data_IF_802780011884
#
_entry.id   IF_802780011884
#
_cell.length_a   1.000
_cell.length_b   1.000
_cell.length_c   1.000
_cell.angle_alpha   90.00
_cell.angle_beta   90.00
_cell.angle_gamma   90.00
#
_symmetry.space_group_name_H-M   'P 1'
#
loop_
_entity.id
_entity.type
_entity.pdbx_description
1 polymer ?
#
# COMPACT_ATOMS: atom_id res chain seq x y z
N UNK A 1 0.66 5.40 -15.80
CA UNK A 1 0.20 3.61 -15.49
C UNK A 1 0.90 3.37 -14.25
N UNK A 2 0.23 2.42 -13.55
CA UNK A 2 0.77 2.00 -11.97
C UNK A 2 2.45 1.20 -12.51
N UNK A 3 3.46 1.84 -11.49
CA UNK A 3 4.57 1.44 -11.52
C UNK A 3 4.64 0.45 -10.32
N UNK A 4 4.25 0.45 -9.44
CA UNK A 4 4.59 -0.53 -7.84
C UNK A 4 3.52 -0.85 -7.45
N UNK A 5 3.18 -2.23 -7.06
CA UNK A 5 2.32 -2.44 -6.19
C UNK A 5 2.95 -3.65 -4.92
N UNK A 6 2.53 -2.99 -3.46
CA UNK A 6 2.97 -3.62 -2.56
C UNK A 6 2.33 -3.91 -1.59
N UNK A 7 2.37 -5.32 -1.16
CA UNK A 7 1.89 -5.84 -0.28
C UNK A 7 2.75 -6.16 0.96
N UNK A 8 2.21 -6.22 2.10
CA UNK A 8 2.68 -6.88 3.47
C UNK A 8 1.78 -7.58 4.24
N UNK A 9 2.44 -9.14 4.68
CA UNK A 9 1.84 -10.18 5.84
C UNK A 9 2.36 -10.38 6.74
N UNK A 10 2.31 -9.93 8.09
CA UNK A 10 2.70 -10.44 9.19
C UNK A 10 4.35 -9.49 9.25
N UNK A 11 5.77 -10.21 8.94
CA UNK A 11 6.85 -9.73 9.09
C UNK A 11 7.53 -9.75 7.18
N UNK A 12 6.95 -10.20 6.22
CA UNK A 12 7.24 -10.29 4.85
C UNK A 12 6.36 -9.00 3.95
N UNK A 13 7.11 -8.29 3.38
CA UNK A 13 7.03 -7.54 2.59
C UNK A 13 7.01 -7.89 0.88
N UNK A 14 6.39 -7.59 0.20
CA UNK A 14 6.39 -7.98 -1.39
C UNK A 14 6.47 -6.76 -2.10
N UNK A 15 7.46 -6.37 -2.90
CA UNK A 15 7.00 -5.39 -3.85
C UNK A 15 7.21 -5.43 -5.56
N UNK A 16 6.11 -5.12 -6.16
CA UNK A 16 6.17 -6.01 -7.33
C UNK A 16 6.08 -4.65 -8.34
N UNK A 17 7.07 -4.72 -9.49
CA UNK A 17 7.66 -3.52 -10.47
C UNK A 17 6.63 -3.88 -11.57
N UNK A 18 5.22 -3.67 -11.48
CA UNK A 18 3.96 -3.82 -11.85
C UNK A 18 4.36 -3.43 -13.26
N UNK A 19 5.14 -1.77 -13.72
CA UNK A 19 5.60 -0.99 -14.60
C UNK A 19 6.43 -2.19 -16.29
N UNK A 20 6.90 -3.13 -15.73
CA UNK A 20 7.97 -4.18 -16.65
C UNK A 20 7.41 -5.25 -16.32
N UNK A 21 6.11 -5.69 -15.85
CA UNK A 21 5.91 -7.04 -15.56
C UNK A 21 4.74 -7.35 -16.67
N UNK A 22 4.79 -8.55 -17.45
CA UNK A 22 3.52 -8.96 -18.19
C UNK A 22 2.48 -9.23 -17.54
N UNK A 23 1.67 -8.13 -17.72
CA UNK A 23 0.12 -8.43 -17.03
C UNK A 23 -0.89 -9.59 -16.99
N UNK A 24 -0.55 -10.12 -18.33
CA UNK A 24 -1.65 -11.47 -19.03
C UNK A 24 -0.80 -12.72 -18.33
N UNK A 25 0.28 -12.18 -17.65
CA UNK A 25 1.41 -13.28 -17.10
C UNK A 25 1.54 -13.11 -15.60
N UNK A 26 1.01 -12.38 -15.20
CA UNK A 26 0.84 -12.38 -13.17
C UNK A 26 0.55 -13.54 -12.90
N UNK A 27 1.29 -13.74 -11.98
CA UNK A 27 0.84 -15.56 -11.11
C UNK A 27 -0.97 -15.09 -10.67
N UNK A 28 -1.32 -16.45 -11.18
CA UNK A 28 -2.85 -16.75 -10.46
C UNK A 28 -3.41 -16.67 -8.97
N UNK A 29 -2.24 -16.75 -8.46
CA UNK A 29 -2.28 -16.30 -7.07
C UNK A 29 -2.15 -14.76 -6.05
N UNK A 30 -1.81 -14.12 -7.05
CA UNK A 30 -1.62 -13.09 -6.70
C UNK A 30 -3.11 -11.84 -7.59
N UNK A 31 -3.36 -12.74 -8.06
CA UNK A 31 -5.33 -12.23 -8.69
C UNK A 31 -6.06 -12.60 -7.68
N UNK A 32 -5.79 -13.91 -7.48
CA UNK A 32 -6.93 -14.61 -6.28
C UNK A 32 -6.97 -14.13 -5.17
N UNK A 33 -5.50 -13.36 -4.60
CA UNK A 33 -5.38 -12.75 -3.57
C UNK A 33 -6.43 -11.29 -3.71
N UNK A 34 -5.97 -10.73 -4.34
CA UNK A 34 -6.15 -9.42 -5.14
C UNK A 34 -8.07 -9.04 -5.01
N UNK A 35 -8.42 -10.19 -5.91
CA UNK A 35 -9.89 -10.34 -6.05
C UNK A 35 -10.62 -10.85 -5.10
N UNK A 36 -10.05 -11.66 -4.15
CA UNK A 36 -10.99 -12.09 -3.19
C UNK A 36 -11.54 -11.43 -1.53
N UNK A 37 -12.51 -11.34 -1.47
CA UNK A 37 -13.48 -10.04 -0.43
C UNK A 37 -13.00 -10.63 0.63
N UNK A 38 -13.01 -11.79 0.98
CA UNK A 38 -12.61 -12.74 2.04
C UNK A 38 -11.34 -12.33 2.87
N UNK A 39 -10.38 -12.14 1.73
CA UNK A 39 -8.71 -11.46 2.34
C UNK A 39 -9.06 -9.64 2.25
N UNK A 40 -8.58 -9.37 3.57
CA UNK A 40 -8.89 -7.79 3.60
C UNK A 40 -7.34 -7.50 2.53
N UNK A 41 -7.70 -6.27 2.23
CA UNK A 41 -6.73 -5.58 1.59
C UNK A 41 -7.16 -4.12 2.49
N UNK A 42 -5.96 -4.13 3.39
CA UNK A 42 -5.71 -2.93 3.98
C UNK A 42 -5.04 -2.34 3.72
N UNK A 43 -5.18 -0.50 3.49
CA UNK A 43 -4.65 0.46 3.07
C UNK A 43 -4.82 1.76 3.54
N UNK A 44 -3.87 2.77 3.36
CA UNK A 44 -4.78 4.38 3.93
C UNK A 44 -5.00 4.95 2.53
N UNK A 45 -6.24 4.92 2.36
CA UNK A 45 -5.87 6.20 1.42
C UNK A 45 -6.99 4.65 -0.10
N UNK A 46 -6.33 3.30 0.43
CA UNK A 46 -6.48 2.28 -0.34
C UNK A 46 -7.72 2.40 -1.40
N UNK A 47 -8.45 3.10 -1.35
CA UNK A 47 -10.01 2.97 -2.35
C UNK A 47 -9.21 3.76 -4.08
N UNK A 48 -8.70 4.98 -3.40
CA UNK A 48 -8.03 5.83 -4.61
C UNK A 48 -6.62 4.86 -5.71
N UNK A 49 -6.20 4.08 -4.55
CA UNK A 49 -5.31 2.99 -5.41
C UNK A 49 -5.96 2.24 -6.11
N UNK A 50 -6.69 1.41 -5.64
CA UNK A 50 -7.85 0.49 -5.90
C UNK A 50 -8.18 0.57 -7.54
N UNK A 51 -8.88 2.05 -7.57
CA UNK A 51 -9.33 2.56 -8.76
C UNK A 51 -8.23 2.64 -9.62
N UNK A 52 -7.01 3.31 -9.03
CA UNK A 52 -6.34 3.76 -10.47
C UNK A 52 -5.07 2.13 -10.66
N UNK A 53 -5.23 1.15 -9.80
CA UNK A 53 -4.73 -0.44 -9.89
C UNK A 53 -6.19 -0.63 -11.39
N UNK A 54 -7.40 -0.66 -11.32
CA UNK A 54 -8.42 -1.65 -12.18
C UNK A 54 -8.11 -0.92 -13.29
N UNK A 55 -7.97 0.56 -13.25
CA UNK A 55 -8.00 1.19 -14.16
C UNK A 55 -6.30 1.07 -15.58
N UNK A 56 -5.25 0.97 -14.59
CA UNK A 56 -3.89 1.41 -15.25
C UNK A 56 -3.81 -0.44 -15.61
N UNK A 57 -4.54 -1.27 -15.13
CA UNK A 57 -4.31 -2.69 -15.09
C UNK A 57 -4.88 -3.87 -15.24
N UNK A 58 -6.24 -3.67 -15.49
CA UNK A 58 -7.48 -4.41 -15.23
C UNK A 58 -7.50 -5.26 -14.16
N UNK A 59 -6.35 -5.20 -12.64
CA UNK A 59 -6.81 -6.31 -11.77
C UNK A 59 -7.26 -5.40 -10.60
N UNK A 60 -8.02 -6.53 -10.05
CA UNK A 60 -9.44 -6.07 -8.86
C UNK A 60 -8.79 -6.16 -8.07
N UNK A 61 -8.91 -4.96 -7.07
CA UNK A 61 -8.91 -5.25 -5.75
C UNK A 61 -10.10 -4.85 -4.66
N UNK A 62 -10.54 -6.50 -4.27
CA UNK A 62 -12.02 -6.16 -3.63
C UNK A 62 -11.92 -6.71 -2.01
N UNK A 63 -12.52 -6.54 -1.01
CA UNK A 63 -12.57 -6.63 0.30
C UNK A 63 -11.74 -5.31 0.09
N UNK A 64 -11.59 -3.85 0.43
CA UNK A 64 -10.83 -2.95 0.65
C UNK A 64 -11.47 -2.74 2.12
N UNK A 65 -9.87 -2.30 2.91
CA UNK A 65 -10.83 -1.18 4.59
C UNK A 65 -8.93 -0.32 4.80
N UNK A 66 -10.09 0.68 4.47
CA UNK A 66 -9.61 2.25 4.55
C UNK A 66 -8.96 2.48 6.39
N UNK A 67 -7.60 2.65 6.44
CA UNK A 67 -7.66 2.44 7.83
C UNK A 67 -7.54 4.18 7.70
N UNK A 68 -7.97 5.64 7.03
CA UNK A 68 -8.10 6.62 6.84
C UNK A 68 -9.63 6.77 7.62
N UNK A 69 -10.21 5.86 7.33
CA UNK A 69 -11.83 5.55 7.68
C UNK A 69 -12.14 5.63 9.05
N UNK A 70 -11.85 4.24 9.46
CA UNK A 70 -11.15 3.67 10.47
C UNK A 70 -10.73 4.65 11.84
N UNK A 71 -9.44 4.99 11.13
CA UNK A 71 -9.23 6.44 12.44
C UNK A 71 -10.39 7.47 12.69
N UNK A 72 -10.86 8.03 11.39
CA UNK A 72 -11.77 9.33 11.94
C UNK A 72 -12.86 8.53 12.75
N UNK A 73 -13.16 7.56 12.47
CA UNK A 73 -14.38 7.05 13.19
C UNK A 73 -14.29 6.92 14.82
N UNK A 74 -13.15 6.34 14.57
CA UNK A 74 -12.58 6.16 16.30
C UNK A 74 -11.62 7.55 16.93
N UNK A 75 -12.25 8.71 16.16
CA UNK A 75 -11.42 9.99 16.33
C UNK A 75 -9.78 10.37 16.56
N UNK A 76 -8.87 8.90 16.63
CA UNK A 76 -7.92 9.07 16.33
C UNK A 76 -6.76 10.06 15.03
N UNK A 77 -7.54 10.64 14.24
CA UNK A 77 -6.80 11.14 12.95
C UNK A 77 -6.65 12.72 13.64
N UNK A 78 -6.14 13.42 14.74
CA UNK A 78 -6.59 14.69 15.34
C UNK A 78 -5.41 14.89 14.59
N UNK A 79 -3.63 14.71 13.96
CA UNK A 79 -3.11 15.08 13.85
C UNK A 79 -3.06 15.27 12.19
N UNK A 80 -3.99 14.20 11.71
CA UNK A 80 -4.47 14.62 10.09
C UNK A 80 -4.93 12.82 10.21
N UNK A 81 -5.22 12.14 8.72
CA UNK A 81 -5.76 11.02 8.18
C UNK A 81 -4.03 10.42 7.67
N UNK A 82 -3.04 11.41 7.21
CA UNK A 82 -1.90 10.39 6.57
C UNK A 82 -1.47 9.32 6.85
N UNK A 83 -1.06 8.41 6.22
CA UNK A 83 0.00 7.49 6.95
C UNK A 83 0.87 8.00 7.87
N UNK A 84 1.68 8.81 7.73
CA UNK A 84 2.92 9.26 8.73
C UNK A 84 2.23 9.57 9.91
N UNK A 85 0.83 10.63 9.72
CA UNK A 85 0.45 10.97 11.25
C UNK A 85 -0.02 10.23 11.88
N UNK A 86 -0.71 8.82 11.58
CA UNK A 86 -1.45 7.85 11.31
C UNK A 86 -0.43 7.23 12.30
N UNK A 87 0.83 6.87 11.78
CA UNK A 87 1.63 6.06 12.48
C UNK A 87 1.98 6.15 13.36
N UNK A 88 2.58 7.76 13.88
CA UNK A 88 2.58 8.03 14.74
C UNK A 88 1.84 8.02 15.95
N UNK A 89 0.50 8.77 15.94
CA UNK A 89 -0.58 8.77 16.25
C UNK A 89 -0.48 7.50 16.89
N UNK A 90 -1.01 6.57 16.18
CA UNK A 90 -1.40 5.15 16.78
C UNK A 90 -0.49 4.18 17.40
N UNK A 91 0.72 4.07 16.32
CA UNK A 91 2.05 3.09 16.72
C UNK A 91 3.15 3.59 17.45
N UNK A 92 2.98 5.02 17.79
CA UNK A 92 4.54 5.56 18.00
C UNK A 92 5.56 5.82 17.35
N UNK A 93 5.38 5.61 15.92
CA UNK A 93 6.50 5.20 14.87
C UNK A 93 6.79 6.09 13.72
N UNK A 94 7.59 7.08 13.98
CA UNK A 94 7.84 8.23 13.27
C UNK A 94 8.50 7.54 11.70
N UNK A 95 7.44 8.32 10.48
CA UNK A 95 8.09 7.21 9.33
C UNK A 95 8.95 8.89 9.08
N UNK A 96 10.23 8.69 8.04
CA UNK A 96 10.58 9.09 7.17
C UNK A 96 9.57 9.15 6.17
N UNK A 97 9.71 10.10 5.04
CA UNK A 97 8.98 9.87 3.88
C UNK A 97 9.69 10.76 2.97
N UNK A 98 11.00 10.94 2.69
CA UNK A 98 11.62 11.38 2.14
C UNK A 98 11.19 11.92 0.32
N UNK A 99 11.14 13.11 0.49
CA UNK A 99 10.17 13.67 -1.24
C UNK A 99 11.19 13.30 -2.16
N UNK A 100 12.06 13.23 -2.55
CA UNK A 100 13.13 12.56 -3.37
C UNK A 100 12.83 11.37 -3.71
N UNK A 101 12.36 10.46 -2.40
CA UNK A 101 12.18 8.93 -2.65
C UNK A 101 10.36 9.25 -3.49
N UNK A 102 9.76 9.18 -2.45
CA UNK A 102 8.55 9.23 -3.13
C UNK A 102 7.78 10.09 -4.39
N UNK A 103 8.70 11.29 -4.66
CA UNK A 103 8.47 11.85 -5.92
C UNK A 103 9.88 11.38 -6.91
N UNK A 104 10.15 10.07 -6.52
CA UNK A 104 11.02 9.87 -7.75
C UNK A 104 10.99 9.21 -8.85
N UNK A 105 11.64 8.86 -9.54
CA UNK A 105 11.08 7.69 -11.06
C UNK A 105 10.86 6.23 -10.62
N UNK A 106 9.52 6.08 -10.30
CA UNK A 106 9.13 4.57 -9.96
C UNK A 106 9.00 3.92 -10.89
N UNK A 107 8.75 3.90 -12.20
CA UNK A 107 8.73 3.52 -13.62
C UNK A 107 10.62 2.86 -14.06
N UNK A 108 11.48 3.41 -13.29
CA UNK A 108 12.91 2.96 -13.63
C UNK A 108 13.48 1.48 -13.04
N UNK A 109 13.84 0.80 -14.39
CA UNK A 109 14.37 -0.43 -13.56
C UNK A 109 16.23 -0.42 -13.61
N UNK A 110 16.56 -0.69 -13.03
CA UNK A 110 15.67 -1.88 -11.37
C UNK A 110 15.53 -0.47 -10.71
N UNK A 111 14.44 -1.06 -9.76
CA UNK A 111 14.28 -0.02 -8.06
C UNK A 111 15.47 -0.09 -7.47
N UNK A 112 15.79 1.03 -7.12
CA UNK A 112 16.63 1.28 -6.27
C UNK A 112 16.82 0.79 -4.47
N UNK A 113 17.45 -0.07 -3.93
CA UNK A 113 17.36 -0.29 -2.71
C UNK A 113 16.01 1.12 -1.76
N UNK A 114 16.46 1.48 -2.05
CA UNK A 114 15.59 3.13 -1.16
C UNK A 114 14.17 2.91 -1.04
N UNK A 115 14.23 2.91 -2.83
CA UNK A 115 12.49 2.99 -2.99
C UNK A 115 12.01 1.66 -2.56
N UNK A 116 12.50 0.61 -3.07
CA UNK A 116 12.52 -1.16 -2.33
C UNK A 116 11.40 -0.91 -0.81
N UNK A 117 12.35 -0.22 0.14
CA UNK A 117 12.59 -0.04 1.01
C UNK A 117 11.34 0.71 1.99
N UNK A 118 11.02 1.91 0.79
CA UNK A 118 10.17 2.58 1.26
C UNK A 118 8.54 2.19 0.98
N UNK A 119 8.44 1.43 0.09
CA UNK A 119 7.35 1.42 -0.03
C UNK A 119 7.18 -0.38 0.43
N UNK A 120 8.20 -1.23 0.94
CA UNK A 120 7.83 -1.79 1.98
C UNK A 120 7.39 -1.43 3.02
N UNK A 121 7.73 -0.85 3.26
CA UNK A 121 7.51 0.35 4.66
C UNK A 121 6.01 0.95 4.78
N UNK A 122 6.19 1.46 3.82
CA UNK A 122 4.42 1.94 3.83
C UNK A 122 3.63 1.25 3.29
N UNK A 123 3.58 -0.21 3.03
CA UNK A 123 2.88 -1.44 2.92
C UNK A 123 2.96 -1.99 4.50
N UNK A 124 3.79 -2.07 4.66
CA UNK A 124 4.18 -2.83 6.55
C UNK A 124 3.49 -1.74 7.85
N UNK A 125 3.52 -0.55 7.74
CA UNK A 125 3.07 -0.11 8.56
C UNK A 125 1.56 0.00 8.56
N UNK A 126 0.64 0.18 7.26
CA UNK A 126 -0.50 0.26 6.74
C UNK A 126 -0.89 -0.92 7.61
N UNK A 127 -0.52 -2.40 7.35
CA UNK A 127 -0.72 -3.37 7.93
C UNK A 127 -0.86 -3.35 9.52
N UNK A 128 0.01 -2.73 10.13
CA UNK A 128 0.44 -2.63 11.49
C UNK A 128 -0.63 -1.80 12.26
N UNK A 129 -0.71 -0.77 11.56
CA UNK A 129 -2.20 0.23 11.79
C UNK A 129 -3.17 -0.48 11.77
N UNK A 130 -3.81 -1.18 11.09
CA UNK A 130 -5.02 -1.48 11.29
C UNK A 130 -5.27 -2.97 12.18
N UNK A 131 -3.72 -3.53 12.40
CA UNK A 131 -3.70 -4.59 13.65
C UNK A 131 -4.15 -3.89 15.02
N UNK A 132 -3.58 -2.69 14.97
CA UNK A 132 -4.18 -1.70 16.16
C UNK A 132 -5.48 -1.34 16.42
N UNK A 133 -5.74 -1.27 15.05
CA UNK A 133 -7.38 -0.31 15.13
C UNK A 133 -8.43 -1.63 15.62
#
# INVERSE_FOLDING_TARGET
KTATLQLAVNHSCLVLHLFHMRLDLLPRSLLNVLGNIRILKVGSGISGDAVKLLRDTNILCNGRSDIQVYAKVLALNQDGTGLKKLAKTILGIELDKPKNISLSNWELFPLTYKQVSYAALDAWVSFKLFVEL
#
